data_IF_729641228080
#
_entry.id   IF_729641228080
#
_cell.length_a   1.000
_cell.length_b   1.000
_cell.length_c   1.000
_cell.angle_alpha   90.00
_cell.angle_beta   90.00
_cell.angle_gamma   90.00
#
_symmetry.space_group_name_H-M   'P 1'
#
loop_
_entity.id
_entity.type
_entity.pdbx_description
1 polymer ?
#
# COMPACT_ATOMS: atom_id res chain seq x y z
N UNK A 1 13.12 8.52 -12.14
CA UNK A 1 14.10 7.58 -13.20
C UNK A 1 15.14 6.73 -12.39
N UNK A 2 14.41 5.25 -12.38
CA UNK A 2 14.91 4.13 -11.41
C UNK A 2 15.38 3.33 -12.86
N UNK A 3 17.34 2.93 -11.95
CA UNK A 3 17.76 2.09 -12.48
C UNK A 3 17.40 0.41 -11.96
N UNK A 4 17.04 -0.24 -13.29
CA UNK A 4 16.98 -1.38 -12.95
C UNK A 4 18.20 -2.49 -12.81
N UNK A 5 18.19 -3.43 -12.61
CA UNK A 5 19.35 -4.21 -12.19
C UNK A 5 20.18 -4.68 -13.61
N UNK A 6 19.47 -5.15 -14.54
CA UNK A 6 20.10 -5.42 -16.15
C UNK A 6 20.59 -4.09 -16.77
N UNK A 7 20.55 -2.53 -16.44
CA UNK A 7 21.03 -1.79 -16.64
C UNK A 7 22.16 -1.35 -15.78
N UNK A 8 22.25 -2.26 -14.87
CA UNK A 8 24.07 -2.05 -14.34
C UNK A 8 24.78 -2.93 -14.94
N UNK A 9 24.30 -3.97 -15.02
CA UNK A 9 25.11 -4.97 -16.00
C UNK A 9 25.71 -4.71 -17.07
N UNK A 10 24.84 -3.87 -17.94
CA UNK A 10 24.67 -3.87 -19.30
C UNK A 10 25.75 -2.65 -19.63
N UNK A 11 25.73 -2.04 -18.54
CA UNK A 11 26.27 -0.30 -18.10
C UNK A 11 28.13 -0.84 -18.79
N UNK A 12 28.48 -0.21 -19.95
CA UNK A 12 29.92 -0.24 -20.09
C UNK A 12 30.05 1.45 -20.44
N UNK A 13 31.47 2.04 -19.66
CA UNK A 13 31.83 3.37 -19.64
C UNK A 13 32.71 3.10 -20.57
N UNK A 14 33.35 4.55 -21.11
CA UNK A 14 33.98 4.81 -21.88
C UNK A 14 35.73 4.99 -21.16
N UNK A 15 36.83 4.29 -22.32
CA UNK A 15 38.10 4.56 -21.59
C UNK A 15 38.96 5.62 -21.73
N UNK A 16 39.07 6.52 -20.58
CA UNK A 16 40.35 7.18 -21.03
C UNK A 16 41.54 7.30 -20.77
N UNK A 17 42.72 7.86 -20.97
CA UNK A 17 43.63 8.11 -20.95
C UNK A 17 44.23 8.41 -18.45
N UNK A 18 43.24 8.88 -18.30
CA UNK A 18 42.96 8.92 -17.05
C UNK A 18 41.26 8.45 -16.29
N UNK A 19 41.50 7.88 -15.56
CA UNK A 19 40.23 7.21 -14.98
C UNK A 19 40.11 6.13 -13.92
N UNK A 20 38.92 5.68 -13.51
CA UNK A 20 39.00 4.45 -12.17
C UNK A 20 39.72 3.30 -13.23
N UNK A 21 39.99 2.19 -12.44
CA UNK A 21 40.17 0.95 -12.63
C UNK A 21 38.94 0.47 -13.08
N UNK A 22 38.52 -0.53 -14.02
CA UNK A 22 38.36 -1.51 -14.46
C UNK A 22 37.51 -2.38 -13.72
N UNK A 23 38.85 -3.29 -13.21
CA UNK A 23 38.42 -3.99 -12.32
C UNK A 23 37.56 -3.67 -10.90
N UNK A 24 38.27 -2.46 -10.41
CA UNK A 24 37.66 -1.59 -9.35
C UNK A 24 36.02 -1.40 -9.72
N UNK A 25 35.79 -1.03 -11.02
CA UNK A 25 34.61 -0.14 -11.21
C UNK A 25 33.86 -1.62 -11.12
N UNK A 26 34.18 -2.65 -12.23
CA UNK A 26 33.17 -3.81 -12.23
C UNK A 26 32.87 -4.50 -10.81
N UNK A 27 33.98 -4.90 -9.64
CA UNK A 27 33.88 -5.60 -8.70
C UNK A 27 32.37 -4.60 -7.40
N UNK A 28 32.72 -2.99 -7.83
CA UNK A 28 31.47 -2.35 -7.18
C UNK A 28 30.48 -2.10 -7.76
N UNK A 29 30.10 -2.58 -9.29
CA UNK A 29 29.02 -2.63 -9.96
C UNK A 29 28.16 -4.06 -9.69
N UNK A 30 29.11 -5.31 -9.22
CA UNK A 30 28.22 -6.41 -9.00
C UNK A 30 27.92 -6.37 -7.85
N UNK A 31 28.52 -6.15 -6.48
CA UNK A 31 27.83 -5.45 -5.29
C UNK A 31 26.54 -4.92 -5.40
N UNK A 32 26.79 -3.13 -5.97
CA UNK A 32 25.15 -2.92 -5.61
C UNK A 32 24.64 -3.46 -6.91
N UNK A 33 24.66 -4.48 -7.68
CA UNK A 33 23.51 -5.23 -8.49
C UNK A 33 22.77 -6.20 -7.62
N UNK A 34 23.92 -7.00 -6.70
CA UNK A 34 23.09 -7.84 -5.90
C UNK A 34 22.42 -7.02 -4.58
N UNK A 35 22.96 -6.16 -3.85
CA UNK A 35 22.33 -4.98 -3.50
C UNK A 35 20.92 -4.96 -4.09
N UNK A 36 21.01 -4.39 -4.97
CA UNK A 36 19.66 -4.20 -5.74
C UNK A 36 18.36 -4.80 -6.14
N UNK A 37 19.19 -6.16 -6.47
CA UNK A 37 18.13 -7.67 -6.07
C UNK A 37 17.35 -8.01 -4.90
N UNK A 38 18.27 -8.05 -4.20
CA UNK A 38 18.00 -8.25 -2.63
C UNK A 38 16.67 -6.80 -2.26
N UNK A 39 17.14 -5.21 -2.62
CA UNK A 39 15.77 -4.60 -2.67
C UNK A 39 14.55 -4.74 -3.12
N UNK A 40 14.85 -5.38 -4.73
CA UNK A 40 13.81 -5.46 -5.43
C UNK A 40 13.22 -6.36 -4.51
N UNK A 41 13.40 -7.85 -4.24
CA UNK A 41 12.66 -9.06 -3.69
C UNK A 41 12.29 -8.50 -2.12
N UNK A 42 12.47 -7.74 -1.43
CA UNK A 42 12.30 -7.61 -0.06
C UNK A 42 11.33 -6.53 -0.41
N UNK A 43 10.96 -5.67 -1.24
CA UNK A 43 9.71 -4.56 -1.60
C UNK A 43 8.78 -5.85 -1.69
N UNK A 44 8.99 -6.81 -2.96
CA UNK A 44 7.73 -7.42 -3.66
C UNK A 44 7.17 -8.21 -2.49
N UNK A 45 8.22 -8.83 -1.54
CA UNK A 45 7.65 -9.66 -0.47
C UNK A 45 6.81 -8.79 0.50
N UNK A 46 7.33 -7.73 0.33
CA UNK A 46 6.40 -6.53 1.59
C UNK A 46 5.46 -6.22 1.30
N UNK A 47 5.35 -5.92 0.02
CA UNK A 47 4.04 -5.34 -0.95
C UNK A 47 2.69 -6.59 -0.46
N UNK A 48 3.44 -8.22 -1.09
CA UNK A 48 2.56 -8.62 -0.83
C UNK A 48 2.22 -8.98 0.63
N UNK A 49 3.02 -8.94 1.31
CA UNK A 49 2.44 -8.97 3.06
C UNK A 49 1.17 -7.96 3.49
N UNK A 50 2.08 -7.07 2.98
CA UNK A 50 0.66 -5.29 2.94
C UNK A 50 -0.81 -5.74 3.00
N UNK A 51 -0.25 -6.49 1.17
CA UNK A 51 -1.84 -6.75 0.65
C UNK A 51 -2.84 -8.03 1.95
N UNK A 52 -1.65 -9.16 2.06
CA UNK A 52 -2.23 -9.92 3.09
C UNK A 52 -2.89 -9.48 4.16
N UNK A 53 -2.19 -8.21 4.92
CA UNK A 53 -2.70 -7.93 5.77
C UNK A 53 -3.77 -7.27 5.59
N UNK A 54 -4.09 -6.13 4.66
CA UNK A 54 -5.08 -5.36 4.18
C UNK A 54 -5.99 -6.20 4.22
N UNK A 55 -6.20 -7.19 3.28
CA UNK A 55 -7.07 -8.79 3.00
C UNK A 55 -8.14 -8.94 4.30
N UNK A 56 -6.70 -9.36 5.54
CA UNK A 56 -7.27 -10.07 6.52
C UNK A 56 -8.27 -8.72 7.42
N UNK A 57 -7.65 -7.37 7.35
CA UNK A 57 -8.65 -6.26 8.13
C UNK A 57 -9.64 -5.82 7.57
N UNK A 58 -9.87 -6.11 6.09
CA UNK A 58 -11.32 -5.87 5.40
C UNK A 58 -11.79 -6.73 5.71
N UNK A 59 -11.92 -8.28 6.12
CA UNK A 59 -12.75 -9.31 6.32
C UNK A 59 -13.65 -8.72 8.12
N UNK A 60 -12.93 -8.34 8.64
CA UNK A 60 -12.81 -7.72 9.89
C UNK A 60 -13.83 -6.24 10.32
N UNK A 61 -13.18 -5.66 8.92
CA UNK A 61 -14.53 -4.39 9.04
C UNK A 61 -15.69 -4.63 8.47
N UNK A 62 -15.69 -5.37 7.39
CA UNK A 62 -17.04 -5.40 6.78
C UNK A 62 -18.18 -5.89 7.55
N UNK A 63 -17.87 -6.96 8.83
CA UNK A 63 -18.56 -7.78 9.40
C UNK A 63 -18.75 -7.40 10.55
N UNK A 64 -18.59 -5.50 10.55
CA UNK A 64 -19.70 -5.17 11.92
C UNK A 64 -20.86 -5.08 11.53
N UNK A 65 -21.87 -5.74 12.32
CA UNK A 65 -23.45 -5.33 11.80
C UNK A 65 -23.39 -3.97 12.92
N UNK A 66 -23.56 -2.84 11.54
CA UNK A 66 -24.59 -1.61 11.81
C UNK A 66 -25.78 -1.44 12.72
N UNK A 67 -25.53 -1.72 14.08
CA UNK A 67 -26.62 -1.63 14.59
C UNK A 67 -27.05 -0.33 14.54
N UNK A 68 -28.55 -0.67 13.81
CA UNK A 68 -29.46 0.55 13.13
C UNK A 68 -29.93 0.38 14.44
N UNK A 69 -29.91 1.59 15.33
CA UNK A 69 -31.13 2.27 15.90
C UNK A 69 -32.09 2.67 15.29
N UNK A 70 -32.99 1.84 15.85
CA UNK A 70 -34.48 2.59 15.34
C UNK A 70 -34.74 3.85 15.94
N UNK A 71 -35.12 4.67 15.50
CA UNK A 71 -35.61 5.55 16.21
C UNK A 71 -37.22 5.56 16.08
N UNK A 72 -38.02 5.11 16.84
CA UNK A 72 -39.40 5.39 17.03
C UNK A 72 -39.88 6.40 16.55
N UNK A 73 -40.01 7.15 15.78
CA UNK A 73 -40.87 8.29 14.96
C UNK A 73 -41.38 7.99 14.17
N UNK A 74 -43.09 7.26 14.44
CA UNK A 74 -44.30 7.06 13.77
C UNK A 74 -45.09 7.63 14.29
N UNK A 75 -45.26 8.70 13.48
CA UNK A 75 -46.73 9.44 13.71
C UNK A 75 -48.06 8.57 13.45
N UNK A 76 -49.36 8.85 14.06
CA UNK A 76 -50.32 9.47 14.85
C UNK A 76 -51.51 8.57 15.15
N UNK A 77 -52.95 9.21 15.46
CA UNK A 77 -53.47 10.47 14.70
C UNK A 77 -54.06 11.95 15.85
N UNK A 78 -54.63 12.16 15.11
CA UNK A 78 -54.96 13.83 15.77
C UNK A 78 -56.39 13.37 16.15
N UNK A 79 -56.58 14.09 17.40
CA UNK A 79 -57.82 14.56 18.39
C UNK A 79 -58.15 15.55 18.34
N UNK A 80 -58.34 16.66 17.91
CA UNK A 80 -58.87 17.97 17.96
C UNK A 80 -59.86 18.04 18.00
N UNK A 81 -60.54 18.42 19.89
CA UNK A 81 -61.99 18.34 19.59
C UNK A 81 -62.71 17.42 20.97
N UNK A 82 -62.85 17.61 22.02
CA UNK A 82 -63.89 18.16 22.74
C UNK A 82 -64.26 19.21 23.34
N UNK A 83 -64.81 20.35 23.78
CA UNK A 83 -64.86 21.23 25.00
C UNK A 83 -65.40 20.90 26.22
N UNK A 84 -65.49 21.71 27.07
CA UNK A 84 -66.09 22.09 28.26
C UNK A 84 -66.13 19.87 29.15
N UNK A 85 -65.72 20.38 30.62
CA UNK A 85 -66.70 20.93 31.98
C UNK A 85 -65.59 21.68 32.86
N UNK A 86 -66.21 22.28 33.35
CA UNK A 86 -66.13 23.32 35.09
C UNK A 86 -64.75 23.16 36.20
#
# INVERSE_FOLDING_TARGET
MSIRPQEIIDKAFSIKFRGYNKEEVDEFLDKIYFDYEELIRYKDETELYIKKLEERLSYYTNDIPKRTVTNNQEQEPEAMNDSIFY
#
